data_IF_856805201249
#
_entry.id   IF_856805201249
#
_cell.length_a   1.000
_cell.length_b   1.000
_cell.length_c   1.000
_cell.angle_alpha   90.00
_cell.angle_beta   90.00
_cell.angle_gamma   90.00
#
_symmetry.space_group_name_H-M   'P 1'
#
loop_
_entity.id
_entity.type
_entity.pdbx_description
1 polymer ?
#
# COMPACT_ATOMS: atom_id res chain seq x y z
N UNK A 1 16.74 5.08 -29.81
CA UNK A 1 16.23 5.87 -28.21
C UNK A 1 16.22 6.92 -28.91
N UNK A 2 15.47 7.75 -28.36
CA UNK A 2 14.96 9.69 -28.45
C UNK A 2 16.53 10.02 -27.21
N UNK A 3 17.00 11.03 -28.12
CA UNK A 3 18.13 12.07 -27.10
C UNK A 3 17.17 13.17 -26.35
N UNK A 4 17.61 13.33 -25.31
CA UNK A 4 16.60 14.70 -25.12
C UNK A 4 17.45 15.61 -24.11
N UNK A 5 17.45 16.63 -24.28
CA UNK A 5 18.57 18.34 -23.91
C UNK A 5 17.47 19.18 -23.78
N UNK A 6 17.40 18.80 -22.18
CA UNK A 6 17.32 20.60 -21.37
C UNK A 6 17.62 21.53 -21.94
N UNK A 7 16.92 22.70 -22.72
CA UNK A 7 17.53 23.99 -23.14
C UNK A 7 17.87 24.80 -21.97
N UNK A 8 16.88 25.16 -21.09
CA UNK A 8 16.90 25.31 -19.67
C UNK A 8 17.14 25.18 -18.74
N UNK A 9 16.56 23.93 -18.76
CA UNK A 9 16.71 23.51 -17.30
C UNK A 9 16.32 23.87 -15.58
N UNK A 10 15.48 24.97 -16.15
CA UNK A 10 15.14 25.62 -15.05
C UNK A 10 15.76 26.75 -15.27
N UNK A 11 17.05 26.96 -16.05
CA UNK A 11 17.39 28.38 -15.63
C UNK A 11 17.50 28.95 -17.41
N UNK A 12 16.92 30.14 -17.45
CA UNK A 12 16.74 30.92 -18.61
C UNK A 12 17.81 31.89 -18.64
N UNK A 13 18.55 31.94 -18.05
CA UNK A 13 20.52 32.80 -18.35
C UNK A 13 20.80 32.88 -19.97
N UNK A 14 20.43 31.93 -20.76
CA UNK A 14 21.04 31.45 -21.80
C UNK A 14 19.90 31.81 -22.93
N UNK A 15 18.88 32.60 -22.19
CA UNK A 15 17.89 32.72 -23.16
C UNK A 15 18.38 34.20 -23.46
N UNK A 16 17.53 35.28 -24.60
CA UNK A 16 17.40 36.12 -25.18
C UNK A 16 15.97 36.40 -24.71
N UNK A 17 15.93 37.54 -23.89
CA UNK A 17 14.51 37.54 -23.63
C UNK A 17 14.42 39.12 -23.95
N UNK A 18 12.70 39.59 -24.48
CA UNK A 18 12.36 40.54 -25.10
C UNK A 18 11.07 40.56 -24.85
N UNK A 19 10.39 41.47 -23.46
CA UNK A 19 9.15 41.76 -22.90
C UNK A 19 8.46 40.94 -22.12
N UNK A 20 9.87 39.59 -21.91
CA UNK A 20 9.55 38.74 -20.67
C UNK A 20 10.55 38.80 -19.83
N UNK A 21 10.65 38.34 -18.26
CA UNK A 21 11.23 38.23 -17.35
C UNK A 21 10.94 36.96 -16.55
N UNK A 22 12.51 36.73 -16.20
CA UNK A 22 12.27 35.15 -15.37
C UNK A 22 11.97 35.34 -14.05
N UNK A 23 11.02 34.50 -13.09
CA UNK A 23 10.82 34.72 -11.92
C UNK A 23 10.54 33.36 -10.90
N UNK A 24 11.31 33.70 -10.35
CA UNK A 24 12.34 31.89 -10.21
C UNK A 24 12.80 31.11 -11.11
N UNK A 25 12.38 29.81 -11.14
CA UNK A 25 12.61 29.15 -12.49
C UNK A 25 11.79 29.50 -13.73
N UNK A 26 10.74 30.03 -13.67
CA UNK A 26 9.77 30.17 -14.30
C UNK A 26 10.06 31.64 -15.48
N UNK A 27 9.83 31.47 -16.60
CA UNK A 27 10.00 32.29 -17.52
C UNK A 27 8.36 33.27 -17.88
N UNK A 28 7.50 34.30 -17.93
CA UNK A 28 6.65 34.94 -17.42
C UNK A 28 7.04 36.66 -18.33
N UNK A 29 5.40 36.79 -18.47
CA UNK A 29 5.46 38.45 -19.16
C UNK A 29 5.86 39.38 -18.20
N UNK A 30 6.96 40.13 -18.46
CA UNK A 30 7.39 41.47 -17.75
C UNK A 30 5.94 41.88 -17.21
N UNK A 31 6.52 42.59 -15.72
CA UNK A 31 5.42 43.44 -15.50
C UNK A 31 5.53 44.92 -15.82
N UNK A 32 3.89 45.29 -15.86
CA UNK A 32 3.68 46.96 -16.04
C UNK A 32 2.74 47.31 -16.03
N UNK A 33 1.96 47.98 -16.34
CA UNK A 33 0.40 48.88 -16.23
C UNK A 33 -0.27 48.08 -16.66
N UNK A 34 -1.59 47.66 -15.81
CA UNK A 34 -2.15 46.92 -16.38
C UNK A 34 -3.20 47.37 -17.31
N UNK A 35 -3.66 46.43 -18.04
CA UNK A 35 -5.18 46.79 -18.65
C UNK A 35 -4.29 46.95 -20.73
N UNK A 36 -3.17 46.89 -21.21
CA UNK A 36 -2.89 46.38 -22.37
C UNK A 36 -2.61 45.26 -22.57
N UNK A 37 -2.67 44.54 -23.98
CA UNK A 37 -2.68 43.70 -24.39
C UNK A 37 -1.07 43.45 -24.72
N UNK A 38 -0.37 42.09 -24.18
CA UNK A 38 1.07 42.33 -24.60
C UNK A 38 1.50 40.77 -25.08
N UNK A 39 2.44 41.01 -25.48
CA UNK A 39 3.40 39.43 -26.08
C UNK A 39 4.46 39.81 -25.55
N UNK A 40 5.37 38.71 -25.59
CA UNK A 40 7.21 39.05 -25.54
C UNK A 40 7.74 37.73 -25.91
N UNK A 41 8.67 37.51 -25.94
CA UNK A 41 9.64 36.40 -26.69
C UNK A 41 10.94 35.94 -25.85
N UNK A 42 11.23 35.18 -25.71
CA UNK A 42 12.58 34.31 -25.20
C UNK A 42 12.60 32.65 -26.07
N UNK A 43 13.87 33.60 -26.96
CA UNK A 43 14.51 33.10 -27.86
C UNK A 43 16.00 31.80 -26.74
N UNK A 44 16.02 30.67 -27.41
CA UNK A 44 16.81 30.03 -27.08
C UNK A 44 17.61 28.91 -27.68
N UNK A 45 18.91 29.04 -28.01
CA UNK A 45 19.46 28.22 -28.85
C UNK A 45 19.67 26.77 -28.24
N UNK A 46 19.17 25.48 -29.31
CA UNK A 46 19.53 24.67 -28.69
C UNK A 46 20.63 23.93 -29.49
N UNK A 47 21.11 24.87 -30.77
CA UNK A 47 22.42 24.13 -31.71
C UNK A 47 22.34 22.93 -32.00
N UNK A 48 23.38 22.64 -32.58
CA UNK A 48 23.33 21.43 -33.28
C UNK A 48 23.73 20.20 -32.35
N UNK A 49 22.59 18.94 -32.77
CA UNK A 49 22.65 18.01 -32.25
C UNK A 49 24.26 17.51 -31.40
N UNK A 50 24.67 17.29 -30.36
CA UNK A 50 26.09 16.74 -30.00
C UNK A 50 25.80 15.28 -30.48
N UNK A 51 27.46 14.51 -30.64
CA UNK A 51 27.88 13.09 -30.49
C UNK A 51 27.09 12.33 -29.84
N UNK A 52 27.07 12.39 -28.54
CA UNK A 52 25.93 12.26 -27.38
C UNK A 52 24.23 11.87 -27.92
N UNK A 53 24.02 12.60 -28.51
CA UNK A 53 22.53 13.47 -29.00
C UNK A 53 21.92 12.36 -30.26
N UNK A 54 22.93 12.05 -31.06
CA UNK A 54 22.81 11.25 -32.41
C UNK A 54 22.60 9.98 -31.94
N UNK A 55 21.40 9.25 -32.60
CA UNK A 55 21.24 8.18 -32.27
C UNK A 55 21.87 7.48 -33.92
N UNK A 56 22.36 6.75 -33.55
CA UNK A 56 23.41 5.85 -35.01
C UNK A 56 22.64 5.21 -36.55
N UNK A 57 21.08 5.72 -36.41
CA UNK A 57 20.27 5.57 -37.36
C UNK A 57 19.43 6.45 -37.86
N UNK A 58 19.42 7.90 -37.15
CA UNK A 58 18.69 8.56 -37.48
C UNK A 58 19.67 9.74 -38.22
N UNK A 59 19.00 10.46 -39.09
CA UNK A 59 19.83 12.05 -39.65
C UNK A 59 19.86 12.96 -38.32
N UNK A 60 21.84 13.37 -37.80
CA UNK A 60 21.96 14.43 -37.18
C UNK A 60 20.73 15.33 -36.68
N UNK A 61 19.53 15.89 -36.24
CA UNK A 61 19.01 16.78 -36.29
C UNK A 61 18.04 16.84 -35.12
N UNK A 62 17.01 17.68 -34.83
CA UNK A 62 16.29 17.76 -33.81
C UNK A 62 15.14 17.67 -34.73
N UNK A 63 14.29 17.22 -33.92
CA UNK A 63 12.87 16.46 -34.06
C UNK A 63 11.66 16.84 -33.54
N UNK A 64 11.81 17.12 -32.47
CA UNK A 64 10.61 17.93 -31.43
C UNK A 64 11.16 18.71 -30.46
N UNK A 65 10.71 19.70 -30.27
CA UNK A 65 10.21 20.43 -28.96
C UNK A 65 9.29 20.06 -28.04
N UNK A 66 9.36 20.22 -26.51
CA UNK A 66 8.60 20.30 -25.55
C UNK A 66 8.26 21.42 -24.88
N UNK A 67 7.18 21.90 -23.81
CA UNK A 67 7.39 22.80 -23.11
C UNK A 67 6.62 22.30 -22.08
N UNK A 68 7.23 23.07 -20.74
CA UNK A 68 6.72 22.24 -19.90
C UNK A 68 6.02 23.75 -18.86
N UNK A 69 5.12 24.15 -18.83
CA UNK A 69 4.01 24.80 -18.11
C UNK A 69 4.23 24.43 -16.76
N UNK A 70 4.58 25.18 -15.70
CA UNK A 70 4.55 25.72 -14.25
C UNK A 70 3.03 25.32 -13.91
N UNK A 71 2.04 26.26 -14.31
CA UNK A 71 0.54 26.38 -14.06
C UNK A 71 -0.06 26.20 -15.16
N UNK A 72 -1.32 25.97 -15.11
CA UNK A 72 -2.33 25.65 -16.12
C UNK A 72 -2.51 27.39 -16.91
N UNK A 73 -2.28 27.22 -17.87
CA UNK A 73 -2.60 28.55 -18.54
C UNK A 73 -3.93 29.59 -18.54
N UNK A 74 -3.49 30.59 -17.60
CA UNK A 74 -5.11 31.48 -16.89
C UNK A 74 -5.77 31.88 -18.36
N UNK A 75 -7.03 31.88 -18.21
CA UNK A 75 -7.84 32.91 -18.97
C UNK A 75 -7.53 34.11 -19.88
N UNK A 76 -7.43 34.13 -21.32
CA UNK A 76 -6.95 35.11 -21.53
C UNK A 76 -5.41 34.95 -21.98
N UNK A 77 -5.03 34.29 -21.84
CA UNK A 77 -3.16 34.25 -22.02
C UNK A 77 -2.94 33.10 -22.84
N UNK A 78 -2.32 33.62 -23.45
CA UNK A 78 -1.69 32.05 -24.67
C UNK A 78 0.13 32.56 -24.89
N UNK A 79 -0.26 30.80 -25.77
CA UNK A 79 2.20 30.90 -26.00
C UNK A 79 1.76 30.63 -27.13
N UNK A 80 2.81 30.79 -28.12
CA UNK A 80 3.55 29.93 -29.03
C UNK A 80 4.36 29.78 -29.47
N UNK A 81 5.35 28.51 -29.92
CA UNK A 81 6.35 28.12 -29.83
C UNK A 81 6.49 28.67 -31.31
N UNK A 82 7.81 29.01 -31.96
CA UNK A 82 8.21 29.14 -32.81
C UNK A 82 10.18 28.71 -33.18
N UNK A 83 9.84 27.75 -34.32
CA UNK A 83 11.01 26.75 -34.98
C UNK A 83 12.02 27.89 -35.71
N UNK A 84 13.30 27.84 -35.37
CA UNK A 84 14.05 27.90 -36.85
C UNK A 84 15.09 27.06 -36.91
N UNK A 85 15.28 26.60 -37.76
CA UNK A 85 17.22 25.85 -38.40
C UNK A 85 17.45 26.44 -39.24
N UNK A 86 18.77 27.49 -38.46
CA UNK A 86 19.65 28.19 -40.01
C UNK A 86 20.82 27.17 -39.95
N UNK A 87 21.21 26.52 -41.15
CA UNK A 87 22.19 26.00 -41.49
C UNK A 87 24.00 27.07 -41.31
N UNK A 88 23.72 28.26 -41.49
CA UNK A 88 23.95 29.05 -41.71
C UNK A 88 24.73 29.99 -40.43
N UNK A 89 23.67 29.87 -39.50
CA UNK A 89 24.16 30.58 -38.33
C UNK A 89 25.41 30.47 -37.63
N UNK A 90 26.11 31.68 -37.65
CA UNK A 90 27.40 32.06 -36.55
C UNK A 90 27.36 32.00 -35.59
N UNK A 91 27.41 32.31 -34.36
CA UNK A 91 27.00 32.49 -33.28
C UNK A 91 26.36 34.01 -32.62
N UNK A 92 25.68 34.01 -34.00
CA UNK A 92 25.06 35.42 -33.36
C UNK A 92 23.36 35.09 -33.26
N UNK A 93 22.33 35.85 -32.63
CA UNK A 93 20.71 35.47 -31.87
C UNK A 93 20.33 35.92 -33.38
N UNK A 94 19.31 35.32 -34.02
CA UNK A 94 18.70 35.79 -34.87
C UNK A 94 17.15 36.80 -34.82
N UNK A 95 17.03 37.23 -35.67
CA UNK A 95 15.96 38.50 -35.00
C UNK A 95 14.88 37.65 -34.69
N UNK A 96 13.98 38.29 -33.55
CA UNK A 96 12.96 37.59 -33.77
C UNK A 96 11.59 37.22 -34.54
N UNK A 97 10.66 36.27 -34.34
CA UNK A 97 10.08 35.54 -35.46
C UNK A 97 8.69 36.68 -35.65
N UNK A 98 9.23 37.19 -37.21
CA UNK A 98 8.01 38.27 -37.58
C UNK A 98 6.66 37.70 -38.45
N UNK A 99 5.67 37.31 -37.75
CA UNK A 99 4.25 36.97 -38.16
C UNK A 99 4.02 37.12 -40.16
N UNK A 100 5.02 38.60 -40.26
CA UNK A 100 4.59 38.80 -41.80
C UNK A 100 5.61 37.92 -43.38
N UNK A 101 6.63 37.43 -42.17
CA UNK A 101 7.75 36.74 -43.03
C UNK A 101 7.89 35.32 -42.84
N UNK A 102 7.61 34.81 -41.30
CA UNK A 102 7.87 33.49 -41.11
C UNK A 102 6.05 32.49 -41.61
N UNK A 103 6.91 30.99 -41.60
CA UNK A 103 5.70 30.69 -41.81
C UNK A 103 4.37 30.15 -40.28
N UNK A 104 2.98 30.43 -40.65
CA UNK A 104 2.35 29.77 -39.08
C UNK A 104 2.39 28.20 -39.42
N UNK A 105 1.36 27.71 -38.68
CA UNK A 105 0.99 26.54 -38.34
C UNK A 105 0.44 25.79 -39.75
N UNK A 106 -0.10 26.49 -40.62
CA UNK A 106 -0.37 25.81 -41.74
C UNK A 106 0.45 25.92 -42.70
N UNK A 107 1.72 26.59 -42.51
CA UNK A 107 2.57 26.72 -44.09
C UNK A 107 2.78 25.39 -44.74
N UNK A 108 3.22 25.34 -45.76
CA UNK A 108 3.83 24.79 -46.68
C UNK A 108 5.04 23.67 -45.72
N UNK A 109 4.89 22.44 -46.05
CA UNK A 109 6.14 21.74 -45.33
C UNK A 109 6.99 20.57 -46.72
N UNK A 110 8.10 20.56 -46.20
CA UNK A 110 9.20 21.18 -45.41
C UNK A 110 9.25 22.81 -45.27
N UNK A 111 9.38 23.08 -44.09
CA UNK A 111 10.04 24.55 -43.61
C UNK A 111 11.41 25.08 -44.58
N UNK A 112 11.34 26.09 -45.07
CA UNK A 112 12.56 25.83 -45.95
C UNK A 112 13.59 26.64 -44.50
N UNK A 113 14.76 26.53 -44.70
CA UNK A 113 16.43 26.22 -43.69
C UNK A 113 16.41 28.20 -43.84
N UNK A 114 16.66 28.83 -42.37
CA UNK A 114 16.56 29.98 -42.24
C UNK A 114 15.33 30.69 -42.41
N UNK A 115 14.42 30.62 -41.76
CA UNK A 115 12.94 30.67 -41.91
C UNK A 115 12.31 30.52 -40.42
N UNK A 116 11.62 30.72 -40.33
CA UNK A 116 10.59 30.87 -38.81
C UNK A 116 9.36 30.29 -38.89
N UNK A 117 8.97 29.17 -38.11
CA UNK A 117 7.75 28.60 -38.12
C UNK A 117 7.18 28.66 -36.99
N UNK A 118 5.56 28.85 -37.20
CA UNK A 118 4.89 28.56 -35.89
C UNK A 118 4.51 27.42 -35.32
N UNK A 119 4.16 27.47 -34.41
CA UNK A 119 3.69 25.97 -33.95
C UNK A 119 2.34 26.43 -34.07
N UNK A 120 1.00 25.31 -33.69
CA UNK A 120 -0.06 26.10 -33.32
C UNK A 120 -0.22 26.89 -32.44
N UNK A 121 -1.59 27.68 -32.15
CA UNK A 121 -1.41 28.53 -30.99
C UNK A 121 -1.77 27.51 -29.97
N UNK A 122 -1.17 27.90 -28.57
CA UNK A 122 -1.24 27.23 -27.44
C UNK A 122 -1.01 25.58 -26.91
N UNK A 123 0.36 25.40 -28.51
CA UNK A 123 0.34 24.17 -28.39
C UNK A 123 1.75 24.18 -27.41
N UNK A 124 1.71 23.09 -26.66
CA UNK A 124 3.04 22.53 -25.82
C UNK A 124 4.42 21.84 -26.54
N UNK A 125 4.22 21.49 -27.43
CA UNK A 125 4.86 20.60 -28.09
C UNK A 125 4.77 21.21 -29.64
N UNK A 126 6.01 21.17 -30.62
CA UNK A 126 6.02 21.29 -31.69
C UNK A 126 7.18 20.73 -32.31
N UNK A 127 7.05 19.68 -33.71
CA UNK A 127 8.26 19.09 -34.30
C UNK A 127 8.47 20.56 -35.39
N UNK A 128 10.04 19.64 -35.14
CA UNK A 128 10.62 20.38 -36.72
C UNK A 128 10.94 20.07 -37.99
N UNK A 129 9.55 20.43 -38.36
CA UNK A 129 9.91 20.42 -39.57
C UNK A 129 11.05 20.47 -40.66
N UNK A 130 11.90 21.04 -40.68
CA UNK A 130 12.87 21.16 -41.93
C UNK A 130 13.91 20.12 -42.05
N UNK A 131 14.20 19.87 -42.88
CA UNK A 131 15.15 18.47 -42.99
C UNK A 131 16.56 18.98 -43.09
N UNK A 132 17.00 19.68 -43.30
CA UNK A 132 18.42 20.69 -42.98
C UNK A 132 18.82 20.34 -41.95
N UNK A 133 20.05 19.54 -42.11
CA UNK A 133 21.36 19.92 -40.91
C UNK A 133 21.50 21.68 -40.73
N UNK A 134 21.45 21.67 -39.50
CA UNK A 134 21.93 23.34 -38.87
C UNK A 134 21.47 23.70 -37.20
N UNK A 135 21.74 24.39 -37.05
CA UNK A 135 21.55 25.14 -35.00
C UNK A 135 20.04 25.13 -35.27
N UNK A 136 19.30 24.48 -34.39
CA UNK A 136 18.03 24.59 -33.88
C UNK A 136 18.08 25.98 -32.81
N UNK A 137 17.09 27.04 -33.23
CA UNK A 137 16.71 28.01 -32.53
C UNK A 137 15.04 27.75 -32.05
N UNK A 138 15.14 28.25 -30.62
CA UNK A 138 13.67 28.07 -30.32
C UNK A 138 13.37 29.42 -29.69
N UNK A 139 12.34 29.90 -30.18
CA UNK A 139 11.34 31.24 -29.64
C UNK A 139 10.31 31.01 -28.87
N UNK A 140 9.91 31.14 -27.95
CA UNK A 140 8.35 31.12 -27.18
C UNK A 140 8.18 32.28 -26.91
N UNK A 141 6.97 32.89 -27.30
CA UNK A 141 5.89 34.09 -27.39
C UNK A 141 5.15 33.84 -26.41
N UNK A 142 5.21 34.67 -25.64
CA UNK A 142 3.53 34.48 -24.68
C UNK A 142 2.62 35.62 -24.92
N UNK A 143 1.67 36.13 -24.55
CA UNK A 143 0.66 36.62 -24.52
C UNK A 143 -0.19 36.95 -23.30
N UNK A 144 -0.99 37.82 -23.63
CA UNK A 144 -1.97 38.24 -22.36
C UNK A 144 -2.07 39.09 -22.72
N UNK A 145 -3.29 39.50 -21.25
CA UNK A 145 -4.36 40.69 -21.12
C UNK A 145 -3.48 41.51 -19.78
N UNK A 146 -2.60 41.30 -19.37
CA UNK A 146 -1.49 41.94 -18.93
C UNK A 146 -1.81 41.42 -17.42
N UNK A 147 -3.31 40.66 -17.01
CA UNK A 147 -3.88 40.77 -15.61
C UNK A 147 -3.69 39.77 -14.91
N UNK A 148 -3.04 38.58 -15.87
CA UNK A 148 -2.64 36.99 -15.45
C UNK A 148 -1.42 37.08 -16.69
N UNK A 149 -0.30 36.12 -15.90
CA UNK A 149 0.86 35.64 -17.28
C UNK A 149 0.54 34.24 -17.22
N UNK A 150 0.97 33.69 -18.15
CA UNK A 150 1.45 32.13 -18.44
C UNK A 150 2.94 31.96 -17.64
N UNK A 151 3.14 30.75 -17.37
CA UNK A 151 4.42 30.26 -16.34
C UNK A 151 5.11 29.55 -17.23
N UNK A 152 5.90 29.30 -17.76
CA UNK A 152 6.64 28.06 -18.29
C UNK A 152 8.17 27.80 -17.03
N UNK A 153 7.97 26.29 -17.39
CA UNK A 153 9.21 26.22 -15.95
C UNK A 153 10.41 25.50 -16.75
N UNK A 154 9.65 25.11 -18.28
CA UNK A 154 11.09 24.46 -18.84
C UNK A 154 11.46 24.14 -20.67
N UNK A 155 12.18 23.92 -21.20
CA UNK A 155 12.36 23.46 -22.72
C UNK A 155 12.45 22.80 -22.61
N UNK A 156 12.28 21.87 -23.13
CA UNK A 156 13.21 20.68 -24.05
C UNK A 156 13.43 20.81 -25.44
N UNK A 157 14.50 19.81 -25.95
CA UNK A 157 14.48 19.79 -27.33
C UNK A 157 14.92 18.49 -27.88
N UNK A 158 14.32 17.51 -28.49
CA UNK A 158 14.59 16.09 -28.40
C UNK A 158 14.91 15.81 -29.94
N UNK A 159 16.17 14.83 -30.17
CA UNK A 159 16.42 14.42 -31.31
C UNK A 159 16.51 12.88 -31.12
N UNK A 160 16.76 11.81 -32.38
CA UNK A 160 16.33 10.28 -32.98
C UNK A 160 15.08 10.52 -33.20
N UNK A 161 14.55 9.03 -33.07
CA UNK A 161 14.09 8.08 -34.10
C UNK A 161 12.77 9.17 -35.10
N UNK A 162 12.65 8.91 -36.20
CA UNK A 162 12.30 9.46 -37.07
C UNK A 162 10.41 8.80 -36.96
N UNK A 163 9.83 8.99 -35.92
CA UNK A 163 9.07 8.25 -35.60
C UNK A 163 9.11 6.92 -35.70
N UNK A 164 7.46 5.94 -35.78
CA UNK A 164 7.00 4.72 -35.73
C UNK A 164 7.01 4.30 -37.58
N UNK A 165 7.14 5.25 -38.52
CA UNK A 165 7.35 5.04 -39.89
C UNK A 165 8.51 4.70 -40.08
N UNK A 166 9.78 5.00 -39.53
CA UNK A 166 11.10 4.38 -39.97
C UNK A 166 10.89 2.84 -39.58
N UNK A 167 9.94 2.88 -38.42
CA UNK A 167 10.00 0.92 -38.13
C UNK A 167 8.84 0.29 -39.43
N UNK A 168 8.23 0.85 -39.96
CA UNK A 168 7.22 -0.03 -41.19
C UNK A 168 8.22 -0.34 -42.51
N UNK A 169 7.72 -1.13 -43.45
CA UNK A 169 8.30 -1.71 -44.52
C UNK A 169 8.49 -0.47 -45.15
N UNK A 170 9.98 -0.30 -46.14
CA UNK A 170 9.29 0.53 -46.87
C UNK A 170 8.43 1.00 -47.72
N UNK A 171 8.24 -0.34 -48.60
CA UNK A 171 6.95 -0.32 -49.35
C UNK A 171 5.46 0.29 -49.13
N UNK A 172 6.08 0.67 -47.58
CA UNK A 172 4.40 1.52 -47.03
C UNK A 172 4.96 3.15 -47.02
N UNK A 173 6.21 3.28 -46.88
CA UNK A 173 6.48 4.31 -46.47
C UNK A 173 6.73 5.73 -48.26
N UNK A 174 6.98 4.63 -49.28
CA UNK A 174 7.00 5.12 -50.65
C UNK A 174 5.82 6.72 -50.94
N UNK A 175 6.43 7.62 -51.35
CA UNK A 175 5.40 8.42 -51.08
C UNK A 175 5.45 8.81 -52.54
N UNK A 176 4.31 8.50 -53.96
CA UNK A 176 4.10 8.82 -55.21
C UNK A 176 3.72 10.38 -55.20
N UNK A 177 5.15 10.98 -55.59
CA UNK A 177 4.84 12.54 -56.09
C UNK A 177 4.06 12.41 -57.03
N UNK A 178 3.00 12.58 -56.99
CA UNK A 178 2.02 13.12 -58.17
C UNK A 178 1.52 14.14 -58.93
N UNK A 179 2.52 15.33 -58.45
CA UNK A 179 2.18 16.71 -58.94
C UNK A 179 3.56 16.99 -59.09
N UNK A 180 4.86 16.92 -59.19
CA UNK A 180 6.33 17.07 -60.05
C UNK A 180 6.79 16.09 -60.59
N UNK A 181 6.59 16.55 -62.61
CA UNK A 181 7.37 15.53 -63.14
C UNK A 181 8.58 14.86 -63.22
N UNK A 182 8.94 14.50 -61.92
CA UNK A 182 10.27 13.93 -62.02
C UNK A 182 10.18 12.47 -60.94
N UNK A 183 10.06 12.06 -61.32
CA UNK A 183 9.33 10.40 -60.56
C UNK A 183 10.62 9.82 -59.76
N UNK A 184 11.04 11.03 -58.75
CA UNK A 184 11.57 10.59 -57.73
C UNK A 184 11.17 9.54 -56.64
N UNK A 185 11.56 8.65 -56.47
CA UNK A 185 10.72 7.69 -55.39
C UNK A 185 11.26 8.54 -54.01
N UNK A 186 10.71 9.59 -53.57
CA UNK A 186 10.97 9.65 -52.06
C UNK A 186 10.39 8.73 -51.01
N UNK A 187 10.91 7.99 -50.07
CA UNK A 187 10.84 7.25 -49.33
C UNK A 187 10.57 8.51 -48.48
N UNK A 188 9.20 8.22 -47.57
CA UNK A 188 8.57 8.92 -45.86
C UNK A 188 9.57 8.58 -45.04
N UNK A 189 10.45 9.60 -44.22
CA UNK A 189 11.81 9.12 -43.44
C UNK A 189 11.12 9.64 -42.15
N UNK A 190 9.80 10.11 -41.69
CA UNK A 190 8.94 10.80 -40.43
C UNK A 190 8.64 12.36 -41.08
N UNK A 191 8.90 13.06 -41.80
CA UNK A 191 8.53 14.14 -42.11
C UNK A 191 7.31 14.14 -42.81
N UNK A 192 6.95 13.70 -43.73
CA UNK A 192 6.38 13.24 -44.56
C UNK A 192 4.95 13.46 -44.00
N UNK A 193 3.39 13.19 -44.78
CA UNK A 193 2.45 13.00 -44.05
C UNK A 193 1.97 11.93 -43.46
N UNK A 194 2.75 10.86 -43.49
CA UNK A 194 2.66 8.90 -43.15
C UNK A 194 3.31 9.66 -41.67
N UNK A 195 4.21 10.08 -41.47
CA UNK A 195 5.28 10.10 -40.56
C UNK A 195 4.76 11.10 -39.39
N UNK A 196 4.50 11.88 -39.56
CA UNK A 196 3.60 13.40 -39.22
C UNK A 196 2.03 12.75 -38.83
N UNK A 197 1.26 11.49 -39.19
CA UNK A 197 0.24 11.35 -38.69
C UNK A 197 0.19 10.17 -37.73
N UNK A 198 1.20 9.56 -37.91
CA UNK A 198 1.98 8.25 -37.29
C UNK A 198 2.71 8.97 -35.85
N UNK A 199 3.27 9.58 -36.27
CA UNK A 199 3.90 10.32 -35.05
C UNK A 199 2.74 10.85 -33.61
N UNK A 200 1.33 11.75 -34.12
CA UNK A 200 0.24 11.76 -33.85
C UNK A 200 0.23 10.70 -32.78
N UNK A 201 -0.01 9.81 -33.03
CA UNK A 201 -0.87 8.52 -33.25
C UNK A 201 -0.02 7.98 -31.92
N UNK A 202 1.61 7.69 -32.47
CA UNK A 202 2.53 7.53 -30.97
C UNK A 202 2.39 8.39 -29.85
N UNK A 203 2.36 9.38 -30.07
CA UNK A 203 2.34 10.73 -28.90
C UNK A 203 0.89 10.02 -27.89
N UNK A 204 -0.07 9.65 -28.66
CA UNK A 204 -1.28 9.25 -27.64
C UNK A 204 -0.92 7.87 -26.90
N UNK A 205 -0.09 7.01 -28.11
CA UNK A 205 0.15 6.08 -27.42
C UNK A 205 1.01 5.94 -26.65
N UNK A 206 2.32 6.76 -26.34
CA UNK A 206 3.68 7.04 -25.58
C UNK A 206 2.69 7.11 -24.20
N UNK A 207 1.76 8.83 -24.17
CA UNK A 207 0.99 9.09 -23.07
C UNK A 207 0.42 7.99 -22.52
N UNK A 208 -0.28 7.49 -22.99
CA UNK A 208 -1.02 6.00 -22.51
C UNK A 208 -0.52 5.04 -22.08
N UNK A 209 0.78 4.82 -22.66
CA UNK A 209 1.78 4.10 -21.76
C UNK A 209 2.60 4.10 -20.58
N UNK A 210 2.71 5.64 -20.66
CA UNK A 210 3.61 6.31 -19.25
C UNK A 210 2.30 6.50 -18.07
N UNK A 211 1.01 6.49 -18.45
CA UNK A 211 0.19 6.02 -17.13
C UNK A 211 0.09 4.81 -16.64
N UNK A 212 0.13 3.91 -18.08
CA UNK A 212 0.42 2.25 -17.41
C UNK A 212 1.72 1.99 -16.74
N UNK A 213 2.65 2.89 -17.04
CA UNK A 213 4.45 2.79 -16.39
C UNK A 213 4.12 3.12 -15.06
N UNK A 214 3.56 4.23 -14.89
CA UNK A 214 3.06 4.75 -13.81
C UNK A 214 1.91 4.07 -12.40
N UNK A 215 1.01 3.08 -12.79
CA UNK A 215 0.00 2.52 -12.51
C UNK A 215 1.04 1.74 -11.32
N UNK A 216 2.04 0.81 -11.19
CA UNK A 216 2.51 0.37 -10.13
C UNK A 216 3.21 1.41 -8.79
N UNK A 217 3.21 2.68 -9.31
CA UNK A 217 4.06 3.45 -8.18
C UNK A 217 2.53 3.65 -7.38
N UNK A 218 1.67 4.37 -7.91
CA UNK A 218 0.21 3.73 -7.49
C UNK A 218 -0.40 2.88 -6.95
N UNK A 219 0.18 1.50 -7.05
CA UNK A 219 0.10 0.67 -6.07
C UNK A 219 0.76 0.37 -4.68
N UNK A 220 2.01 1.27 -5.17
CA UNK A 220 2.86 0.94 -3.35
C UNK A 220 2.63 1.78 -2.84
N UNK A 221 2.01 1.81 -1.34
CA UNK A 221 2.16 2.26 -0.57
C UNK A 221 2.97 3.17 -0.42
N UNK A 222 4.50 2.72 -0.60
CA UNK A 222 5.63 4.09 -0.65
C UNK A 222 6.05 5.05 -1.06
N UNK A 223 5.37 4.55 -2.21
CA UNK A 223 5.83 5.27 -3.50
C UNK A 223 4.18 6.33 -4.64
N UNK A 224 3.42 5.85 -3.69
CA UNK A 224 2.44 6.90 -4.13
C UNK A 224 2.28 8.56 -3.36
N UNK A 225 1.45 9.58 -4.56
CA UNK A 225 1.02 10.62 -4.01
C UNK A 225 0.52 10.59 -2.97
N UNK A 226 0.20 10.67 -1.83
CA UNK A 226 -0.84 11.06 -1.00
C UNK A 226 -1.73 12.67 -0.53
N UNK A 227 -2.09 13.20 -1.53
CA UNK A 227 -2.43 15.07 -1.55
C UNK A 227 -3.90 15.02 -0.90
N UNK A 228 -4.31 16.09 -0.52
CA UNK A 228 -5.33 16.42 0.41
C UNK A 228 -6.83 16.41 -1.02
N UNK A 229 -6.41 16.84 -2.19
CA UNK A 229 -7.31 16.64 -3.79
C UNK A 229 -7.33 15.17 -3.94
N UNK A 230 -6.69 14.46 -4.21
CA UNK A 230 -6.73 13.28 -4.36
C UNK A 230 -5.70 12.19 -3.30
N UNK A 231 -6.68 12.28 -2.31
CA UNK A 231 -6.31 11.00 -0.75
C UNK A 231 -5.95 9.42 -1.82
N UNK A 232 -4.88 9.28 -2.04
CA UNK A 232 -4.93 7.87 -2.73
C UNK A 232 -4.71 6.67 -1.96
N UNK A 233 -3.82 7.21 -0.68
CA UNK A 233 -3.76 6.41 0.52
C UNK A 233 -4.85 6.42 1.00
N UNK A 234 -5.84 6.61 0.79
CA UNK A 234 -7.82 5.92 1.69
C UNK A 234 -8.30 5.15 0.60
N UNK A 235 -7.64 5.31 -0.46
CA UNK A 235 -8.24 4.39 -1.01
C UNK A 235 -7.80 2.63 -1.43
N UNK A 236 -6.36 2.65 -1.73
CA UNK A 236 -5.56 1.54 -0.76
C UNK A 236 -6.11 0.85 0.40
N UNK A 237 -6.07 1.57 0.97
CA UNK A 237 -6.36 0.75 2.61
C UNK A 237 -7.86 0.56 2.22
N UNK A 238 -8.72 1.17 1.40
CA UNK A 238 -10.04 0.49 1.54
C UNK A 238 -9.96 -0.85 0.71
N UNK A 239 -9.07 -0.38 -0.85
CA UNK A 239 -8.94 -2.27 -1.24
C UNK A 239 -8.00 -3.10 -0.37
N UNK A 240 -7.32 -2.82 0.72
CA UNK A 240 -6.92 -3.96 1.35
C UNK A 240 -7.39 -4.06 2.86
N UNK A 241 -8.84 -3.65 2.70
CA UNK A 241 -10.20 -3.61 3.31
C UNK A 241 -9.49 -3.09 4.97
N UNK A 242 -8.69 -1.83 4.49
CA UNK A 242 -8.34 -1.06 5.94
C UNK A 242 -9.39 -0.18 6.07
N UNK A 243 -10.18 0.00 7.16
CA UNK A 243 -11.11 1.67 7.29
C UNK A 243 -9.88 2.59 7.12
N UNK A 244 -10.19 3.70 6.34
CA UNK A 244 -9.45 5.17 6.42
C UNK A 244 -9.64 5.70 7.72
N UNK A 245 -10.72 5.96 8.45
CA UNK A 245 -11.12 6.41 9.42
C UNK A 245 -10.00 5.97 10.91
N UNK A 246 -9.49 4.87 10.84
CA UNK A 246 -8.69 4.16 11.91
C UNK A 246 -7.11 4.32 11.44
N UNK A 247 -7.12 4.81 10.29
CA UNK A 247 -5.61 5.15 10.09
C UNK A 247 -4.85 5.87 11.05
N UNK A 248 -3.56 6.08 11.35
CA UNK A 248 -2.98 6.98 11.95
C UNK A 248 -2.91 8.57 11.00
N UNK A 249 -2.85 9.33 12.54
CA UNK A 249 -3.16 10.35 11.68
C UNK A 249 -1.34 11.11 10.86
N UNK A 250 -0.78 10.16 11.42
CA UNK A 250 0.85 10.75 10.70
C UNK A 250 1.03 9.52 9.30
N UNK A 251 1.63 10.25 8.54
CA UNK A 251 2.23 9.75 7.07
C UNK A 251 2.54 8.27 6.92
N UNK A 252 4.21 8.64 7.90
CA UNK A 252 4.28 7.35 7.70
C UNK A 252 3.62 5.97 8.81
N UNK A 253 2.50 6.14 9.41
CA UNK A 253 1.72 5.35 10.11
C UNK A 253 0.55 4.89 9.29
N UNK A 254 0.46 5.68 8.74
CA UNK A 254 -0.88 5.54 7.29
C UNK A 254 -0.01 4.37 6.04
N UNK A 255 1.34 4.78 5.78
CA UNK A 255 1.85 4.22 4.84
C UNK A 255 1.83 2.87 4.80
N UNK A 256 2.24 2.37 6.31
CA UNK A 256 3.17 1.11 7.26
C UNK A 256 1.96 0.21 6.99
N UNK A 257 0.66 0.69 7.63
CA UNK A 257 -0.41 0.44 8.04
C UNK A 257 -0.88 -0.33 6.57
N UNK A 258 -1.24 0.49 5.37
CA UNK A 258 -1.09 0.15 4.40
C UNK A 258 -0.71 -1.02 3.58
N UNK A 259 0.59 -0.77 3.77
CA UNK A 259 2.02 -1.51 3.06
C UNK A 259 1.95 -3.16 3.78
N UNK A 260 1.46 -2.88 5.22
CA UNK A 260 1.13 -4.42 6.11
C UNK A 260 -0.06 -4.65 6.13
N UNK A 261 -0.78 -4.21 5.52
CA UNK A 261 -2.32 -4.70 5.48
C UNK A 261 -2.94 -6.02 4.97
N UNK A 262 -2.56 -6.59 4.09
CA UNK A 262 -2.24 -7.64 2.92
C UNK A 262 -1.73 -9.06 4.10
N UNK A 263 -0.12 -8.87 4.63
CA UNK A 263 0.12 -9.64 5.65
C UNK A 263 -0.89 -10.14 6.93
N UNK A 264 -0.84 -8.76 7.50
CA UNK A 264 -2.13 -8.36 8.49
C UNK A 264 -2.92 -9.46 8.49
N UNK A 265 -3.65 -9.59 7.66
CA UNK A 265 -5.06 -10.47 6.76
C UNK A 265 -4.64 -11.64 7.13
N UNK A 266 -3.22 -12.14 6.70
CA UNK A 266 -2.46 -13.61 6.40
C UNK A 266 -2.86 -14.04 7.46
N UNK A 267 -2.67 -13.23 8.32
CA UNK A 267 -2.51 -13.91 10.09
C UNK A 267 -3.32 -13.97 10.88
N UNK A 268 -4.55 -13.41 10.43
CA UNK A 268 -5.90 -13.59 11.21
C UNK A 268 -6.23 -15.16 11.45
N UNK A 269 -6.95 -15.22 12.62
CA UNK A 269 -7.30 -16.23 13.25
C UNK A 269 -5.89 -17.00 13.62
N UNK A 270 -4.40 -16.70 13.35
CA UNK A 270 -3.46 -17.50 14.13
C UNK A 270 -3.09 -16.56 15.52
N UNK A 271 -2.14 -17.77 16.24
CA UNK A 271 -1.66 -17.11 17.64
C UNK A 271 -0.89 -15.66 17.74
N UNK A 272 -0.04 -15.25 16.21
CA UNK A 272 0.74 -14.71 16.21
C UNK A 272 0.33 -13.15 15.59
N UNK A 273 -1.00 -13.40 14.93
CA UNK A 273 -1.93 -12.19 14.61
C UNK A 273 -2.90 -11.61 15.26
N UNK A 274 -2.98 -12.55 16.26
CA UNK A 274 -4.18 -12.40 17.79
C UNK A 274 -2.96 -11.35 18.88
N UNK A 275 -2.02 -11.98 18.67
CA UNK A 275 -0.90 -11.43 19.57
C UNK A 275 -0.39 -9.58 18.98
N UNK A 276 -0.13 -10.01 18.02
CA UNK A 276 -0.09 -8.45 17.20
C UNK A 276 -1.00 -7.48 17.16
N UNK A 277 -2.40 -8.23 17.07
CA UNK A 277 -3.70 -7.50 16.91
C UNK A 277 -3.97 -6.47 18.32
N UNK A 278 -3.69 -7.54 19.77
CA UNK A 278 -3.58 -7.16 20.57
C UNK A 278 -3.12 -5.96 21.44
N UNK A 279 -1.74 -6.28 20.94
CA UNK A 279 -0.49 -5.44 20.90
C UNK A 279 -0.66 -3.63 20.51
N UNK A 280 -1.25 -3.66 19.21
CA UNK A 280 -1.30 -2.71 18.61
C UNK A 280 -2.22 -1.78 18.92
N UNK A 281 -3.83 -2.44 19.18
CA UNK A 281 -4.58 -1.83 19.78
C UNK A 281 -4.65 -1.30 21.34
N UNK A 282 -3.93 -1.98 22.08
CA UNK A 282 -4.35 -1.94 23.20
C UNK A 282 -2.73 -1.94 24.11
N UNK A 283 -1.86 -2.09 23.02
CA UNK A 283 -0.56 -1.46 24.01
C UNK A 283 0.25 -2.38 24.95
N UNK A 284 -0.47 -3.79 24.91
CA UNK A 284 -0.50 -4.46 26.51
C UNK A 284 0.06 -6.05 25.56
N UNK A 285 1.38 -6.66 26.11
CA UNK A 285 1.81 -8.26 25.80
C UNK A 285 0.49 -9.05 26.59
N UNK A 286 0.32 -9.83 25.84
CA UNK A 286 -0.95 -11.17 26.17
C UNK A 286 0.22 -12.53 26.03
N UNK A 287 -0.52 -13.45 26.69
CA UNK A 287 -0.03 -14.74 26.42
C UNK A 287 -1.32 -15.34 26.17
N UNK A 288 -1.23 -16.45 25.33
CA UNK A 288 -2.42 -17.44 24.80
C UNK A 288 -1.41 -19.08 24.99
N UNK A 289 -2.65 -19.44 26.07
CA UNK A 289 -2.82 -20.55 26.28
C UNK A 289 -3.75 -21.66 25.59
N UNK A 290 -3.69 -22.54 24.74
CA UNK A 290 -4.22 -23.80 24.16
C UNK A 290 -4.37 -24.53 25.40
N UNK A 291 -5.74 -24.81 26.05
CA UNK A 291 -6.15 -26.16 27.10
C UNK A 291 -5.62 -26.82 26.77
N UNK A 292 -6.04 -27.56 25.41
CA UNK A 292 -5.51 -28.68 24.53
C UNK A 292 -3.92 -29.28 24.90
N UNK A 293 -2.98 -28.32 24.55
CA UNK A 293 -1.38 -28.71 24.45
C UNK A 293 -1.05 -29.29 26.22
N UNK A 294 -1.68 -28.74 26.82
CA UNK A 294 -1.54 -28.95 28.07
C UNK A 294 -2.58 -30.46 28.77
N UNK A 295 -3.84 -30.87 27.96
CA UNK A 295 -3.89 -32.08 28.51
C UNK A 295 -3.81 -32.75 28.38
N UNK A 296 -3.31 -33.77 29.55
CA UNK A 296 -2.64 -35.13 29.30
C UNK A 296 -3.71 -36.14 29.56
N UNK A 297 -4.14 -37.29 28.28
CA UNK A 297 -5.05 -38.15 28.13
C UNK A 297 -4.12 -39.24 28.96
N UNK A 298 -4.80 -39.72 29.99
CA UNK A 298 -4.57 -41.25 30.70
C UNK A 298 -5.15 -42.27 30.01
N UNK A 299 -4.74 -43.27 29.69
CA UNK A 299 -4.93 -44.52 29.37
C UNK A 299 -5.41 -45.62 30.81
N UNK A 300 -5.90 -46.43 31.13
CA UNK A 300 -6.10 -47.76 31.75
C UNK A 300 -6.03 -48.70 30.28
N UNK A 301 -4.92 -49.65 30.28
CA UNK A 301 -4.84 -50.56 29.24
C UNK A 301 -5.04 -52.07 30.21
N UNK A 302 -5.53 -53.29 29.68
CA UNK A 302 -5.06 -54.25 29.90
C UNK A 302 -3.50 -54.90 29.72
N UNK A 303 -3.12 -54.30 29.68
CA UNK A 303 -1.12 -55.18 28.83
C UNK A 303 -0.52 -55.09 30.10
N UNK A 304 0.05 -56.31 30.03
CA UNK A 304 1.03 -56.56 31.08
C UNK A 304 2.23 -55.28 31.00
N UNK A 305 2.53 -54.47 31.79
CA UNK A 305 3.64 -53.68 31.55
C UNK A 305 2.78 -51.88 31.29
N UNK A 306 2.51 -51.65 31.43
CA UNK A 306 1.50 -49.80 31.36
C UNK A 306 0.58 -50.22 32.50
N UNK A 307 -0.56 -49.17 32.57
CA UNK A 307 -1.12 -48.82 33.77
C UNK A 307 -2.57 -49.78 33.74
N UNK A 308 -2.36 -51.11 34.31
CA UNK A 308 -3.45 -51.78 34.99
C UNK A 308 -4.02 -51.39 36.18
N UNK A 309 -5.45 -51.42 36.09
CA UNK A 309 -6.15 -50.76 36.78
C UNK A 309 -5.89 -52.19 38.20
N UNK A 310 -5.51 -51.86 39.44
CA UNK A 310 -5.39 -52.87 40.81
C UNK A 310 -4.47 -53.75 40.13
N UNK A 311 -3.42 -53.80 39.16
CA UNK A 311 -1.93 -54.05 39.24
C UNK A 311 -1.36 -53.51 39.20
N UNK A 312 -0.74 -52.09 38.39
CA UNK A 312 -0.10 -51.23 39.06
C UNK A 312 -1.01 -49.75 39.30
N UNK A 313 0.06 -48.94 39.76
CA UNK A 313 0.35 -47.65 40.56
C UNK A 313 0.43 -46.73 40.24
N UNK A 314 0.96 -46.77 38.40
CA UNK A 314 1.87 -45.59 37.93
C UNK A 314 0.23 -45.71 36.62
N UNK A 315 -0.23 -44.30 36.40
CA UNK A 315 -0.78 -44.12 35.04
C UNK A 315 0.13 -43.47 34.07
N UNK A 316 0.36 -44.02 33.41
CA UNK A 316 1.31 -43.45 32.09
C UNK A 316 0.60 -42.79 30.95
N UNK A 317 1.21 -41.16 31.04
CA UNK A 317 0.57 -40.75 29.94
C UNK A 317 0.48 -41.46 28.28
N UNK A 318 -0.84 -41.25 27.40
CA UNK A 318 -0.95 -42.16 26.65
C UNK A 318 -1.46 -40.90 25.30
N UNK A 319 -0.50 -41.15 24.33
CA UNK A 319 -0.96 -40.46 23.10
C UNK A 319 -2.69 -39.86 23.01
N UNK A 320 -3.09 -38.53 22.45
CA UNK A 320 -4.51 -38.40 22.63
C UNK A 320 -5.26 -39.40 21.41
N UNK A 321 -4.45 -39.63 20.79
CA UNK A 321 -5.41 -39.76 19.25
C UNK A 321 -5.49 -39.41 18.21
N UNK A 322 -6.07 -39.28 16.78
CA UNK A 322 -6.38 -38.45 16.20
C UNK A 322 -7.80 -38.10 16.66
N UNK A 323 -8.06 -36.45 15.77
CA UNK A 323 -9.57 -36.41 16.23
C UNK A 323 -10.56 -36.64 15.53
N UNK A 324 -11.64 -36.82 16.24
CA UNK A 324 -12.91 -37.65 15.84
C UNK A 324 -14.09 -36.79 16.13
N UNK A 325 -15.17 -36.93 15.09
CA UNK A 325 -16.62 -36.76 15.25
C UNK A 325 -17.41 -37.42 15.36
N UNK A 326 -18.14 -36.78 16.28
CA UNK A 326 -19.09 -37.33 17.42
C UNK A 326 -20.16 -38.33 16.87
N UNK A 327 -20.89 -39.48 17.79
CA UNK A 327 -21.97 -40.39 18.06
C UNK A 327 -21.81 -40.89 19.47
N UNK A 328 -22.47 -40.42 20.33
CA UNK A 328 -22.81 -41.24 21.43
C UNK A 328 -22.95 -40.54 23.10
N UNK A 329 -23.88 -41.20 23.85
CA UNK A 329 -24.01 -40.91 24.68
C UNK A 329 -22.92 -40.93 26.30
N UNK A 330 -23.63 -40.09 27.60
CA UNK A 330 -22.69 -40.40 28.61
C UNK A 330 -23.03 -41.48 29.92
N UNK A 331 -22.59 -41.51 30.17
CA UNK A 331 -23.39 -42.80 31.38
C UNK A 331 -22.51 -42.31 32.83
N UNK A 332 -22.64 -42.15 34.05
CA UNK A 332 -21.88 -41.88 35.29
C UNK A 332 -20.96 -41.16 34.96
N UNK A 333 -20.59 -39.98 34.38
CA UNK A 333 -19.41 -39.33 34.20
C UNK A 333 -18.48 -39.81 33.83
N UNK A 334 -18.72 -40.99 33.26
CA UNK A 334 -17.28 -41.76 32.12
C UNK A 334 -17.83 -42.19 31.06
N UNK A 335 -16.97 -41.65 29.69
CA UNK A 335 -17.73 -41.87 28.56
C UNK A 335 -17.18 -43.17 28.36
N UNK A 336 -18.31 -44.50 27.92
CA UNK A 336 -17.44 -45.08 27.34
C UNK A 336 -17.57 -45.31 25.64
N UNK A 337 -16.38 -44.80 25.10
CA UNK A 337 -16.31 -44.29 23.77
C UNK A 337 -15.62 -45.36 23.22
N UNK A 338 -16.01 -45.66 22.02
CA UNK A 338 -15.68 -46.95 21.00
C UNK A 338 -14.26 -46.46 21.11
N UNK A 339 -13.57 -47.53 20.82
CA UNK A 339 -11.68 -47.40 20.26
C UNK A 339 -11.67 -46.45 19.25
N UNK A 340 -12.98 -46.36 18.04
CA UNK A 340 -12.62 -45.06 17.35
C UNK A 340 -12.75 -43.79 17.44
N UNK A 341 -13.43 -43.80 18.43
CA UNK A 341 -13.75 -42.27 19.46
C UNK A 341 -12.40 -42.00 20.24
N UNK A 342 -11.21 -42.51 20.29
CA UNK A 342 -10.67 -42.37 21.42
C UNK A 342 -10.05 -40.74 20.92
N UNK A 343 -9.67 -40.09 22.36
CA UNK A 343 -9.51 -38.77 22.55
C UNK A 343 -10.62 -37.66 22.74
N UNK A 344 -11.74 -38.14 21.94
CA UNK A 344 -13.01 -37.51 21.34
C UNK A 344 -13.09 -36.42 22.46
N UNK A 345 -13.16 -36.88 23.99
CA UNK A 345 -13.98 -36.21 24.87
C UNK A 345 -13.38 -35.38 25.31
N UNK A 346 -11.89 -35.49 24.93
CA UNK A 346 -10.75 -34.17 25.65
C UNK A 346 -10.98 -33.27 24.30
N UNK A 347 -10.81 -33.65 22.83
CA UNK A 347 -10.83 -32.79 21.64
C UNK A 347 -12.42 -32.13 22.01
N UNK A 348 -12.94 -32.43 22.25
CA UNK A 348 -14.62 -32.06 22.07
C UNK A 348 -14.31 -30.80 23.26
N UNK A 349 -13.65 -31.54 24.18
CA UNK A 349 -14.34 -29.94 24.67
C UNK A 349 -13.44 -28.92 25.18
N UNK A 350 -11.78 -29.12 24.48
CA UNK A 350 -10.72 -28.27 24.57
C UNK A 350 -10.08 -28.15 23.29
N UNK A 351 -10.38 -28.49 22.19
CA UNK A 351 -9.53 -28.54 20.83
C UNK A 351 -9.92 -26.92 20.28
N UNK A 352 -11.46 -26.49 20.78
CA UNK A 352 -12.50 -25.34 20.33
C UNK A 352 -12.17 -23.99 20.99
N UNK A 353 -11.39 -24.25 22.30
CA UNK A 353 -11.21 -23.21 23.34
C UNK A 353 -9.88 -23.32 23.11
N UNK A 354 -9.45 -21.32 23.70
CA UNK A 354 -8.34 -20.66 24.26
C UNK A 354 -8.40 -19.87 25.63
N UNK A 355 -7.58 -19.46 26.12
CA UNK A 355 -7.53 -18.58 27.14
C UNK A 355 -6.37 -17.65 26.76
N UNK A 356 -6.65 -16.70 27.16
CA UNK A 356 -6.15 -15.22 26.78
C UNK A 356 -5.14 -14.37 27.99
N UNK A 357 -4.27 -14.72 28.60
CA UNK A 357 -3.83 -13.98 29.89
C UNK A 357 -3.40 -12.63 29.85
N UNK A 358 -4.21 -11.56 30.35
CA UNK A 358 -3.17 -10.07 30.14
C UNK A 358 -2.15 -10.43 31.98
N UNK A 359 -1.09 -10.20 32.01
CA UNK A 359 -0.74 -9.88 33.17
C UNK A 359 -0.76 -8.41 33.71
N UNK A 360 -0.83 -8.62 35.18
CA UNK A 360 -1.64 -7.50 35.78
C UNK A 360 -2.72 -6.83 35.02
N UNK A 361 -3.54 -7.21 34.33
CA UNK A 361 -4.32 -6.45 33.89
C UNK A 361 -5.57 -6.00 34.84
N UNK A 362 -5.72 -4.50 34.36
CA UNK A 362 -7.13 -3.86 35.27
C UNK A 362 -7.83 -4.43 34.01
N UNK A 363 -9.65 -4.03 34.75
CA UNK A 363 -10.39 -4.63 34.43
C UNK A 363 -10.89 -4.04 32.83
N UNK A 364 -10.26 -2.70 33.04
CA UNK A 364 -10.58 -2.28 31.80
C UNK A 364 -9.79 -2.68 30.78
N UNK A 365 -8.48 -3.03 31.23
CA UNK A 365 -7.62 -3.48 30.19
C UNK A 365 -7.96 -4.67 29.33
N UNK A 366 -8.31 -5.84 30.82
CA UNK A 366 -8.79 -6.61 29.79
C UNK A 366 -10.13 -7.09 29.51
N UNK A 367 -11.35 -5.89 29.48
CA UNK A 367 -12.53 -5.51 28.28
C UNK A 367 -11.90 -4.72 27.62
N UNK A 368 -10.78 -4.29 27.18
CA UNK A 368 -10.45 -4.06 26.12
C UNK A 368 -9.68 -5.44 25.05
N UNK A 369 -8.46 -5.84 25.90
CA UNK A 369 -8.47 -6.71 24.66
C UNK A 369 -9.26 -8.11 24.70
N UNK A 370 -10.19 -7.88 25.71
CA UNK A 370 -11.36 -9.25 25.21
C UNK A 370 -12.50 -8.55 24.06
N UNK A 371 -12.55 -7.29 23.63
CA UNK A 371 -13.13 -6.91 22.66
C UNK A 371 -11.85 -7.27 21.07
N UNK A 372 -10.74 -6.85 21.06
CA UNK A 372 -10.42 -7.53 20.00
C UNK A 372 -9.73 -9.11 19.38
N UNK A 373 -9.47 -9.80 20.67
CA UNK A 373 -9.92 -11.04 20.67
C UNK A 373 -11.69 -11.70 20.43
N UNK A 374 -12.51 -10.92 21.13
CA UNK A 374 -13.58 -11.72 20.18
C UNK A 374 -13.92 -11.15 18.97
N UNK A 375 -13.31 -10.24 18.27
CA UNK A 375 -13.10 -9.44 17.00
C UNK A 375 -12.00 -10.44 15.89
N UNK A 376 -11.37 -10.78 16.40
CA UNK A 376 -9.99 -11.88 15.44
C UNK A 376 -10.47 -13.02 15.80
N UNK A 377 -10.92 -13.48 16.69
CA UNK A 377 -11.18 -15.08 16.52
C UNK A 377 -11.67 -15.70 15.80
N UNK A 378 -11.45 -17.02 15.21
CA UNK A 378 -12.23 -18.33 14.32
C UNK A 378 -13.12 -18.34 14.64
N UNK A 379 -14.47 -17.98 14.05
CA UNK A 379 -15.90 -18.22 14.65
C UNK A 379 -16.49 -19.20 15.75
N UNK A 380 -15.51 -20.58 15.11
CA UNK A 380 -15.24 -21.97 15.32
C UNK A 380 -14.36 -21.92 17.17
N UNK A 381 -13.76 -20.53 17.28
CA UNK A 381 -13.04 -21.17 18.67
C UNK A 381 -13.66 -20.30 19.46
N UNK A 382 -14.19 -20.48 20.68
CA UNK A 382 -14.47 -20.01 22.09
C UNK A 382 -12.95 -19.62 22.47
N UNK A 383 -12.88 -17.87 22.86
CA UNK A 383 -11.78 -17.28 23.53
C UNK A 383 -12.40 -17.10 25.22
N UNK A 384 -11.45 -17.02 26.10
CA UNK A 384 -11.79 -16.07 26.98
C UNK A 384 -10.77 -15.57 27.87
N UNK A 385 -10.58 -14.32 28.12
CA UNK A 385 -9.69 -13.22 28.47
C UNK A 385 -9.59 -13.31 29.79
N UNK A 386 -8.38 -13.45 30.59
CA UNK A 386 -8.39 -13.38 32.31
C UNK A 386 -7.04 -12.50 32.62
N UNK A 387 -7.58 -11.95 33.80
CA UNK A 387 -5.90 -11.67 34.02
C UNK A 387 -5.07 -12.01 35.04
N UNK A 388 -3.97 -12.88 34.82
CA UNK A 388 -3.03 -13.26 35.52
C UNK A 388 -2.50 -12.41 36.79
N UNK A 389 -2.45 -12.77 37.95
CA UNK A 389 -1.85 -11.87 38.52
C UNK A 389 -0.54 -12.50 38.77
N UNK A 390 0.56 -11.80 38.76
CA UNK A 390 2.04 -11.71 39.00
C UNK A 390 2.20 -12.72 40.02
N UNK A 391 3.01 -14.44 39.68
CA UNK A 391 3.08 -15.23 40.79
C UNK A 391 2.55 -15.56 42.18
N UNK A 392 1.46 -16.28 41.49
CA UNK A 392 1.08 -17.42 42.34
C UNK A 392 1.53 -18.78 41.94
N UNK A 393 2.77 -18.77 42.19
CA UNK A 393 3.62 -20.18 42.16
C UNK A 393 2.81 -20.97 43.63
N UNK A 394 1.97 -21.14 43.95
CA UNK A 394 1.43 -22.36 44.85
C UNK A 394 2.60 -23.41 44.54
N UNK A 395 3.66 -23.58 45.80
CA UNK A 395 4.66 -24.57 45.79
C UNK A 395 3.39 -25.88 45.53
N UNK A 396 2.92 -26.33 44.29
CA UNK A 396 1.45 -27.71 44.20
C UNK A 396 2.83 -28.96 44.89
N UNK A 397 2.87 -29.30 45.98
CA UNK A 397 2.74 -30.28 46.64
C UNK A 397 1.51 -30.69 47.45
N UNK A 398 0.33 -30.49 46.33
CA UNK A 398 -1.25 -30.88 46.90
C UNK A 398 -1.00 -32.57 47.38
N UNK A 399 -0.53 -33.09 48.29
CA UNK A 399 -0.84 -33.81 49.23
C UNK A 399 -2.54 -34.12 49.24
N UNK A 400 -3.12 -35.10 49.37
CA UNK A 400 -4.21 -35.93 49.32
C UNK A 400 -5.13 -35.32 51.04
N UNK A 401 -4.01 -34.53 51.72
CA UNK A 401 -4.47 -33.93 52.63
C UNK A 401 -5.01 -32.45 52.58
N UNK A 402 -3.97 -31.86 51.65
CA UNK A 402 -3.98 -29.60 51.96
C UNK A 402 -5.10 -29.58 51.63
N UNK A 403 -6.04 -28.89 52.45
CA UNK A 403 -7.13 -28.00 51.77
C UNK A 403 -6.42 -26.34 51.88
N UNK A 404 -6.59 -25.73 51.06
CA UNK A 404 -5.44 -24.55 51.16
C UNK A 404 -6.90 -23.24 51.79
N UNK A 405 -6.02 -22.97 52.57
CA UNK A 405 -6.49 -22.21 54.08
C UNK A 405 -7.04 -21.21 53.39
N UNK A 406 -8.20 -19.89 53.74
CA UNK A 406 -8.49 -19.11 53.11
C UNK A 406 -7.19 -17.85 53.12
N UNK A 407 -6.85 -17.46 52.30
CA UNK A 407 -5.69 -16.69 52.49
C UNK A 407 -6.20 -14.79 52.69
N UNK A 408 -6.32 -14.12 54.02
CA UNK A 408 -7.29 -12.96 53.69
C UNK A 408 -6.58 -11.97 53.15
N UNK A 409 -5.76 -12.01 52.49
CA UNK A 409 -5.25 -11.04 51.52
C UNK A 409 -5.18 -11.51 50.40
N UNK A 410 -6.13 -12.38 49.73
CA UNK A 410 -7.01 -13.01 48.79
C UNK A 410 -8.39 -12.39 48.49
N UNK A 411 -8.57 -11.02 48.73
CA UNK A 411 -9.71 -10.73 48.14
C UNK A 411 -9.84 -11.05 46.90
N UNK A 412 -10.61 -12.22 46.48
CA UNK A 412 -11.42 -13.20 45.33
C UNK A 412 -12.04 -11.65 44.83
N UNK A 413 -12.16 -11.60 43.21
CA UNK A 413 -12.91 -10.57 42.36
C UNK A 413 -14.36 -10.65 42.95
N UNK A 414 -14.99 -10.01 43.41
CA UNK A 414 -16.04 -9.67 44.20
C UNK A 414 -17.20 -9.81 43.65
N UNK A 415 -17.04 -10.04 42.21
CA UNK A 415 -18.32 -10.77 41.43
C UNK A 415 -17.24 -11.11 40.27
N UNK A 416 -17.45 -13.09 40.47
CA UNK A 416 -17.22 -13.67 39.19
C UNK A 416 -18.53 -13.81 38.85
N UNK A 417 -19.19 -13.18 38.04
CA UNK A 417 -20.84 -12.74 37.39
C UNK A 417 -20.84 -13.30 36.45
N UNK A 418 -19.84 -13.42 35.69
CA UNK A 418 -19.53 -14.13 34.20
C UNK A 418 -19.91 -15.17 33.85
N UNK A 419 -20.89 -15.78 34.49
CA UNK A 419 -21.46 -17.66 34.34
C UNK A 419 -22.11 -17.25 33.24
N UNK A 420 -21.91 -17.63 31.88
CA UNK A 420 -22.78 -17.88 30.97
C UNK A 420 -23.07 -19.21 30.81
N UNK A 421 -23.96 -20.28 31.27
CA UNK A 421 -24.29 -20.98 31.49
C UNK A 421 -24.72 -22.33 30.10
N UNK A 422 -24.47 -21.88 28.99
CA UNK A 422 -24.10 -21.97 27.72
C UNK A 422 -22.69 -22.35 27.37
N UNK A 423 -21.99 -21.42 28.05
CA UNK A 423 -20.33 -21.47 27.40
C UNK A 423 -19.57 -22.47 28.44
N UNK A 424 -19.79 -22.30 29.83
CA UNK A 424 -19.04 -23.16 30.73
C UNK A 424 -19.40 -24.64 30.94
N UNK A 425 -20.51 -24.81 30.45
CA UNK A 425 -21.09 -26.14 30.77
C UNK A 425 -21.36 -26.12 32.37
N UNK A 426 -22.35 -27.75 32.59
CA UNK A 426 -22.84 -27.87 33.92
C UNK A 426 -21.54 -28.18 35.52
N UNK A 427 -20.20 -27.81 35.29
CA UNK A 427 -19.62 -28.12 36.27
C UNK A 427 -18.27 -27.28 35.81
N UNK A 428 -18.08 -26.86 36.66
CA UNK A 428 -16.93 -26.41 37.73
C UNK A 428 -17.08 -25.36 38.73
N UNK A 429 -17.36 -26.01 40.35
CA UNK A 429 -16.81 -25.27 40.94
C UNK A 429 -15.66 -26.31 42.05
N UNK A 430 -14.73 -25.59 41.93
CA UNK A 430 -13.34 -25.94 42.69
C UNK A 430 -13.58 -24.84 44.04
N UNK A 431 -14.62 -25.31 45.04
CA UNK A 431 -14.52 -24.18 46.02
C UNK A 431 -15.37 -24.41 47.09
N UNK A 432 -15.32 -25.61 47.87
CA UNK A 432 -15.91 -25.04 49.43
C UNK A 432 -17.15 -26.32 49.49
N UNK A 433 -17.19 -27.49 50.11
CA UNK A 433 -18.01 -28.37 50.66
C UNK A 433 -17.38 -28.14 51.80
N UNK A 434 -18.87 -27.36 52.51
CA UNK A 434 -18.79 -27.10 54.15
C UNK A 434 -19.32 -28.41 54.95
N UNK A 435 -18.06 -29.31 55.50
CA UNK A 435 -18.86 -29.97 56.10
C UNK A 435 -19.72 -29.15 57.41
N UNK A 436 -20.77 -29.31 58.42
CA UNK A 436 -20.61 -29.03 59.20
C UNK A 436 -19.98 -29.54 60.46
N UNK A 437 -19.80 -28.39 61.08
CA UNK A 437 -19.45 -28.40 62.52
C UNK A 437 -19.55 -29.50 63.36
N UNK A 438 -18.44 -30.07 63.51
CA UNK A 438 -18.62 -31.89 64.39
C UNK A 438 -19.11 -30.96 65.65
N UNK A 439 -20.55 -31.38 65.99
CA UNK A 439 -21.38 -31.87 67.16
C UNK A 439 -19.76 -31.85 68.83
N UNK A 440 -20.35 -31.31 69.72
CA UNK A 440 -19.18 -31.20 70.88
C UNK A 440 -19.70 -32.51 71.52
N UNK A 441 -18.54 -33.04 72.18
CA UNK A 441 -18.71 -34.28 72.41
C UNK A 441 -19.76 -34.60 73.40
N UNK A 442 -20.05 -35.97 73.22
CA UNK A 442 -20.90 -36.38 74.59
C UNK A 442 -20.17 -37.11 75.22
N UNK A 443 -20.34 -36.20 76.58
CA UNK A 443 -19.92 -37.00 78.21
C UNK A 443 -20.03 -38.17 78.38
N UNK A 444 -18.82 -38.96 79.02
CA UNK A 444 -18.64 -40.64 79.17
C UNK A 444 -19.38 -40.84 80.09
N UNK A 445 -20.36 -42.23 79.65
CA UNK A 445 -21.14 -42.79 80.81
C UNK A 445 -20.26 -43.91 81.48
N UNK A 446 -19.78 -43.36 82.96
CA UNK A 446 -18.97 -43.92 83.50
C UNK A 446 -20.24 -45.13 84.49
N UNK A 447 -19.78 -46.33 84.42
CA UNK A 447 -20.62 -47.55 84.55
C UNK A 447 -20.28 -48.08 85.87
N UNK A 448 -21.03 -47.52 86.73
CA UNK A 448 -20.93 -48.38 88.25
C UNK A 448 -21.99 -49.44 88.12
N UNK A 449 -21.54 -50.69 88.99
CA UNK A 449 -22.78 -51.54 89.28
C UNK A 449 -23.52 -51.73 90.49
N UNK A 450 -24.38 -51.55 90.54
CA UNK A 450 -25.40 -51.12 91.87
C UNK A 450 -26.13 -52.41 91.61
N UNK A 451 -26.30 -53.39 92.36
CA UNK A 451 -27.25 -54.70 92.39
C UNK A 451 -28.80 -54.31 93.11
N UNK A 452 -29.74 -55.92 93.20
CA UNK A 452 -30.47 -56.28 93.78
C UNK A 452 -32.27 -56.17 93.27
N UNK A 453 -32.39 -57.36 92.72
CA UNK A 453 -33.79 -57.94 92.81
C UNK A 453 -35.36 -57.21 93.47
N UNK A 454 -36.07 -58.21 92.94
CA UNK A 454 -36.31 -59.42 93.44
C UNK A 454 -36.34 -60.47 92.04
#
# INVERSE_FOLDING_TARGET
MSARRWLSGGDWSTAHLDGLEVDGAALRLASAAPGLARHGFAMVPAGAPSGAEIDSTSADRWRAVHLRIADPLPPGCWLRIWLLVDPTAGSGVPAPPDPVSADDDRGAVPTPPGRWRAAALSALDARVLCPAAGSLWVAVELGGTGAATPRISDLQAATGDDGPVTELPVVYRRVTALASGTADRETDGGDGLLGRYLGLLADQLTRTSSILTELPALLDPWATSDRADAPWLDRLARWVAVDPEQLPEDEAGRRETVATAAERHGWRGTRRGLLDQVRRETGLAVDIVEPLAAEHVWRLDQRPGTSALGLSTGLAAADQGPPVLDRNAVLDASMLIDSADAGLPVHARSAHRICVHVPGGTPGQIAAVDRVVQRERPAHVLARTCATTEDSRIPLRVGVGTVPGPDPRRRGLPNDTARHPHIDGPGQRIGGARLPAATPEHPAHDSEPTGDLP
#
